data_IF_234281481907
#
_entry.id   IF_234281481907
#
_cell.length_a   1.000
_cell.length_b   1.000
_cell.length_c   1.000
_cell.angle_alpha   90.00
_cell.angle_beta   90.00
_cell.angle_gamma   90.00
#
_symmetry.space_group_name_H-M   'P 1'
#
loop_
_entity.id
_entity.type
_entity.pdbx_description
1 polymer ?
#
# COMPACT_ATOMS: atom_id res chain seq x y z
N UNK A 1 -23.49 36.03 10.85
CA UNK A 1 -22.48 36.62 11.73
C UNK A 1 -21.47 35.09 11.46
N UNK A 2 -20.62 36.00 10.43
CA UNK A 2 -19.17 35.05 10.28
C UNK A 2 -19.10 33.54 10.22
N UNK A 3 -18.72 32.63 9.54
CA UNK A 3 -17.46 31.72 9.34
C UNK A 3 -16.65 31.88 10.63
N UNK A 4 -16.55 30.54 11.28
CA UNK A 4 -14.63 30.31 11.84
C UNK A 4 -14.48 29.10 11.11
N UNK A 5 -13.73 28.85 9.87
CA UNK A 5 -12.75 28.40 8.76
C UNK A 5 -12.27 27.59 9.91
N UNK A 6 -12.08 26.94 10.03
CA UNK A 6 -10.10 26.46 11.06
C UNK A 6 -9.16 25.93 10.02
N UNK A 7 -8.87 27.46 10.41
CA UNK A 7 -7.29 27.45 9.87
C UNK A 7 -6.44 25.98 9.71
N UNK A 8 -6.12 25.49 8.67
CA UNK A 8 -5.51 24.31 8.55
C UNK A 8 -4.25 24.90 8.24
N UNK A 9 -3.54 25.20 9.44
CA UNK A 9 -2.00 25.74 9.79
C UNK A 9 -1.32 24.65 9.09
N UNK A 10 -0.77 25.46 7.60
CA UNK A 10 0.40 24.17 6.56
C UNK A 10 1.66 24.83 7.99
N UNK A 11 2.08 23.86 8.98
CA UNK A 11 3.24 24.21 9.22
C UNK A 11 4.42 23.75 8.15
N UNK A 12 5.08 24.50 7.96
CA UNK A 12 5.39 24.07 6.59
C UNK A 12 6.78 23.31 7.24
N UNK A 13 6.82 22.25 6.35
CA UNK A 13 7.96 21.39 6.92
C UNK A 13 9.42 21.65 6.04
N UNK A 14 9.35 22.97 5.78
CA UNK A 14 10.50 23.53 5.00
C UNK A 14 11.80 24.10 6.21
N UNK A 15 10.88 24.35 7.49
CA UNK A 15 11.41 24.35 9.10
C UNK A 15 12.65 23.49 9.18
N UNK A 16 12.27 21.85 9.11
CA UNK A 16 12.77 20.88 9.70
C UNK A 16 13.93 20.45 8.83
N UNK A 17 14.97 20.80 9.67
CA UNK A 17 16.41 20.62 9.34
C UNK A 17 16.74 18.80 8.46
N UNK A 18 16.19 18.32 9.80
CA UNK A 18 15.93 16.47 9.64
C UNK A 18 15.17 15.92 8.23
N UNK A 19 15.54 15.61 7.29
CA UNK A 19 15.14 14.96 5.85
C UNK A 19 14.51 13.62 6.75
N UNK A 20 15.13 12.99 7.48
CA UNK A 20 14.50 11.56 8.11
C UNK A 20 13.13 11.72 8.88
N UNK A 21 13.63 12.79 9.83
CA UNK A 21 11.84 13.21 10.10
C UNK A 21 10.94 13.20 9.05
N UNK A 22 11.45 14.01 8.07
CA UNK A 22 10.17 14.06 7.39
C UNK A 22 9.90 12.92 6.32
N UNK A 23 10.36 12.17 5.94
CA UNK A 23 10.15 10.74 5.82
C UNK A 23 9.70 9.93 6.71
N UNK A 24 9.67 10.02 7.57
CA UNK A 24 8.99 9.49 9.44
C UNK A 24 7.59 9.45 9.03
N UNK A 25 7.57 10.93 9.02
CA UNK A 25 6.16 11.44 8.78
C UNK A 25 5.19 11.50 7.98
N UNK A 26 6.05 11.19 6.79
CA UNK A 26 5.06 10.97 5.61
C UNK A 26 4.65 9.10 5.71
N UNK A 27 5.50 8.72 6.07
CA UNK A 27 5.66 7.13 6.37
C UNK A 27 4.08 6.75 7.26
N UNK A 28 4.07 7.73 8.23
CA UNK A 28 3.40 7.84 9.28
C UNK A 28 1.96 7.76 9.11
N UNK A 29 1.75 9.67 7.98
CA UNK A 29 0.69 9.52 7.39
C UNK A 29 -0.40 8.91 6.85
N UNK A 30 0.88 7.92 5.52
CA UNK A 30 0.36 7.50 5.03
C UNK A 30 -0.48 5.65 5.45
N UNK A 31 0.31 5.29 6.64
CA UNK A 31 -0.39 4.21 7.47
C UNK A 31 -1.46 4.77 8.47
N UNK A 32 -1.77 5.65 8.34
CA UNK A 32 -2.76 5.97 10.02
C UNK A 32 -4.16 6.18 8.59
N UNK A 33 -3.74 6.38 7.54
CA UNK A 33 -4.87 6.14 6.31
C UNK A 33 -6.19 5.06 6.97
N UNK A 34 -7.42 5.64 6.88
CA UNK A 34 -8.49 4.28 7.02
C UNK A 34 -9.08 3.18 6.67
N UNK A 35 -8.16 3.86 4.89
CA UNK A 35 -8.62 2.67 3.77
C UNK A 35 -6.79 2.91 3.06
N UNK A 36 -5.58 1.97 3.07
CA UNK A 36 -4.60 1.74 2.64
C UNK A 36 -4.43 2.69 1.55
N UNK A 37 -3.30 3.38 1.20
CA UNK A 37 -3.16 4.12 -0.18
C UNK A 37 -3.22 3.27 -1.03
N UNK A 38 -2.90 1.56 -1.54
CA UNK A 38 -3.25 0.61 -2.19
C UNK A 38 -4.78 0.03 -1.34
N UNK A 39 -5.78 0.46 -2.31
CA UNK A 39 -7.45 0.35 -1.81
C UNK A 39 -7.13 -1.08 -1.54
N UNK A 40 -7.94 -1.70 -0.50
CA UNK A 40 -8.22 -2.86 -0.17
C UNK A 40 -8.94 -4.25 -1.32
N UNK A 41 -9.94 -3.32 -2.04
CA UNK A 41 -10.16 -4.15 -3.44
C UNK A 41 -9.48 -4.45 -3.91
N UNK A 42 -8.11 -3.65 -4.53
CA UNK A 42 -7.21 -3.82 -5.84
C UNK A 42 -6.11 -4.53 -4.85
N UNK A 43 -5.84 -5.01 -3.69
CA UNK A 43 -4.86 -5.59 -2.86
C UNK A 43 -4.80 -7.01 -3.64
N UNK A 44 -5.70 -7.66 -4.01
CA UNK A 44 -5.54 -9.10 -4.46
C UNK A 44 -5.16 -9.03 -6.19
N UNK A 45 -5.36 -8.05 -6.50
CA UNK A 45 -5.25 -8.23 -7.92
C UNK A 45 -4.03 -7.73 -8.35
N UNK A 46 -3.40 -6.63 -7.61
CA UNK A 46 -2.07 -6.31 -7.67
C UNK A 46 -0.93 -7.35 -7.50
N UNK A 47 -1.39 -8.13 -6.50
CA UNK A 47 -0.33 -9.39 -6.24
C UNK A 47 -0.89 -10.69 -7.32
N UNK A 48 -1.94 -10.93 -7.82
CA UNK A 48 -1.95 -11.67 -8.60
C UNK A 48 -1.27 -11.32 -10.21
N UNK A 49 -1.47 -9.77 -10.58
CA UNK A 49 -0.56 -9.38 -11.91
C UNK A 49 0.89 -9.30 -11.75
N UNK A 50 1.25 -9.73 -10.34
CA UNK A 50 2.82 -9.87 -10.56
C UNK A 50 3.14 -11.53 -10.68
N UNK A 51 2.24 -12.01 -10.84
CA UNK A 51 2.26 -13.92 -11.56
C UNK A 51 2.02 -13.46 -12.70
N UNK A 52 2.33 -12.38 -13.63
CA UNK A 52 2.31 -12.47 -15.22
C UNK A 52 3.58 -12.64 -15.31
N UNK A 53 4.11 -13.57 -16.37
CA UNK A 53 5.01 -13.38 -16.61
C UNK A 53 5.76 -12.95 -18.01
N UNK A 54 4.75 -12.16 -18.75
CA UNK A 54 5.13 -11.06 -19.65
C UNK A 54 5.45 -9.60 -19.09
N UNK A 55 5.99 -8.87 -19.25
CA UNK A 55 6.49 -8.10 -18.54
C UNK A 55 5.12 -6.89 -19.24
N UNK A 56 5.11 -6.94 -20.39
CA UNK A 56 4.90 -5.87 -20.84
C UNK A 56 3.10 -5.83 -20.68
N UNK A 57 2.69 -7.71 -20.55
CA UNK A 57 1.30 -7.68 -19.98
C UNK A 57 0.92 -7.47 -18.65
N UNK A 58 1.81 -7.42 -18.05
CA UNK A 58 2.04 -6.97 -16.27
C UNK A 58 1.08 -5.47 -16.50
N UNK A 59 2.42 -4.76 -16.87
CA UNK A 59 2.56 -3.49 -16.93
C UNK A 59 0.94 -3.26 -17.60
N UNK A 60 0.31 -3.82 -18.71
CA UNK A 60 -1.29 -3.51 -18.91
C UNK A 60 -2.49 -3.75 -17.80
N UNK A 61 -2.15 -4.73 -17.67
CA UNK A 61 -2.72 -5.54 -16.18
C UNK A 61 -3.26 -4.30 -14.93
N UNK A 62 -2.04 -4.04 -13.86
CA UNK A 62 -1.81 -2.77 -13.43
C UNK A 62 -2.55 -1.82 -13.61
N UNK A 63 -1.91 -0.72 -14.81
CA UNK A 63 -2.76 -0.03 -15.02
C UNK A 63 -3.96 -0.22 -15.30
N UNK A 64 -4.59 -1.28 -15.91
CA UNK A 64 -6.17 -1.49 -15.55
C UNK A 64 -6.68 -1.92 -14.51
N UNK A 65 -6.04 -2.15 -13.44
CA UNK A 65 -6.14 -2.23 -12.12
C UNK A 65 -6.11 -0.96 -11.18
N UNK A 66 -5.38 0.10 -11.43
CA UNK A 66 -4.82 1.42 -11.20
C UNK A 66 -5.68 2.39 -11.10
N UNK A 67 -6.72 2.08 -12.91
CA UNK A 67 -7.26 2.64 -13.58
C UNK A 67 -8.91 2.65 -12.44
N UNK A 68 -9.01 1.48 -11.85
CA UNK A 68 -10.13 1.49 -10.79
C UNK A 68 -9.67 2.24 -9.54
N UNK A 69 -8.71 3.13 -9.21
CA UNK A 69 -8.76 3.22 -8.39
C UNK A 69 -9.84 4.69 -7.74
N UNK A 70 -9.88 5.18 -6.63
CA UNK A 70 -10.42 6.55 -6.27
C UNK A 70 -9.41 7.39 -6.73
N UNK A 71 -9.92 8.36 -7.52
CA UNK A 71 -9.16 9.52 -7.79
C UNK A 71 -8.16 9.57 -6.86
N UNK A 72 -8.30 10.21 -5.71
CA UNK A 72 -7.09 10.81 -4.51
C UNK A 72 -5.90 9.64 -4.45
N UNK A 73 -6.57 8.26 -4.34
CA UNK A 73 -5.92 7.24 -4.12
C UNK A 73 -4.56 6.58 -5.34
N UNK A 74 -5.19 7.15 -6.77
CA UNK A 74 -4.27 6.92 -7.89
C UNK A 74 -3.62 7.72 -7.78
N UNK A 75 -4.00 9.40 -7.58
CA UNK A 75 -3.19 10.60 -7.96
C UNK A 75 -1.63 10.84 -6.85
N UNK A 76 -2.15 10.37 -5.16
CA UNK A 76 -1.28 10.22 -4.08
C UNK A 76 -0.42 9.07 -4.98
N UNK A 77 -0.74 7.77 -5.15
CA UNK A 77 -0.02 6.20 -5.24
C UNK A 77 0.99 6.87 -6.65
N UNK A 78 0.65 7.50 -7.37
CA UNK A 78 1.31 8.01 -8.71
C UNK A 78 2.24 8.86 -8.02
N UNK A 79 2.05 10.58 -7.16
CA UNK A 79 2.81 11.24 -7.07
C UNK A 79 3.41 10.28 -6.40
N UNK A 80 3.75 9.54 -5.22
CA UNK A 80 4.77 8.67 -4.39
C UNK A 80 5.10 7.91 -5.25
N UNK A 81 5.01 6.98 -6.01
CA UNK A 81 6.29 5.89 -7.13
C UNK A 81 6.98 7.19 -7.80
N UNK A 82 6.27 7.83 -8.49
CA UNK A 82 7.45 9.03 -9.08
C UNK A 82 8.56 9.37 -7.87
N UNK A 83 7.75 10.18 -6.62
CA UNK A 83 9.02 10.75 -6.15
C UNK A 83 9.81 9.04 -5.96
N UNK A 84 9.49 7.68 -4.98
CA UNK A 84 10.69 6.74 -5.06
C UNK A 84 11.52 6.20 -5.68
N UNK A 85 10.90 6.69 -7.67
CA UNK A 85 11.22 6.56 -8.30
C UNK A 85 12.97 7.20 -8.82
N UNK A 86 12.51 8.45 -8.27
CA UNK A 86 13.82 9.48 -8.31
C UNK A 86 14.81 8.54 -7.00
N UNK A 87 13.88 8.79 -6.03
CA UNK A 87 15.23 8.31 -4.99
C UNK A 87 15.72 7.46 -5.33
N UNK A 88 15.43 6.43 -6.32
CA UNK A 88 16.09 5.23 -6.59
C UNK A 88 17.03 5.04 -7.51
N UNK A 89 16.83 6.23 -8.61
CA UNK A 89 18.03 6.67 -9.48
C UNK A 89 19.24 7.40 -8.71
N UNK A 90 19.43 7.85 -7.73
CA UNK A 90 20.16 8.07 -6.82
C UNK A 90 20.73 7.14 -5.82
N UNK A 91 20.29 6.08 -6.14
CA UNK A 91 21.00 4.23 -5.17
C UNK A 91 21.86 4.55 -4.61
N UNK A 92 22.99 4.87 -5.39
CA UNK A 92 24.52 5.28 -5.57
C UNK A 92 25.37 5.91 -4.42
N UNK A 93 24.37 6.69 -4.53
CA UNK A 93 24.83 8.02 -3.10
C UNK A 93 24.01 7.66 -1.68
N UNK A 94 22.21 7.43 -1.83
CA UNK A 94 21.80 7.15 -0.57
C UNK A 94 21.61 5.82 -0.60
N UNK A 95 22.26 4.19 -1.36
CA UNK A 95 22.21 3.25 -0.56
C UNK A 95 20.45 2.72 -0.68
N UNK A 96 19.41 3.33 -1.31
CA UNK A 96 17.84 3.11 -1.47
C UNK A 96 17.49 2.36 -2.64
N UNK A 97 18.01 1.39 -2.99
CA UNK A 97 17.96 0.72 -4.35
C UNK A 97 15.89 0.48 -4.33
N UNK A 98 15.63 0.18 -5.00
CA UNK A 98 13.74 -0.09 -5.72
C UNK A 98 13.59 -0.87 -4.40
N UNK A 99 14.25 -1.76 -4.09
CA UNK A 99 13.96 -3.48 -3.23
C UNK A 99 13.88 -2.68 -2.16
N UNK A 100 14.83 -2.21 -1.74
CA UNK A 100 14.97 -1.58 -0.37
C UNK A 100 13.67 -0.63 -0.07
N UNK A 101 13.49 0.23 -0.80
CA UNK A 101 12.48 0.98 -0.62
C UNK A 101 11.01 0.28 -0.90
N UNK A 102 10.60 -0.61 -1.71
CA UNK A 102 9.45 -1.35 -1.53
C UNK A 102 9.71 -2.27 -0.18
N UNK A 103 10.88 -2.64 0.48
CA UNK A 103 11.08 -3.49 1.89
C UNK A 103 10.42 -2.43 2.95
N UNK A 104 10.23 -0.76 2.38
CA UNK A 104 10.05 -0.05 3.93
C UNK A 104 8.24 0.54 3.57
N UNK A 105 8.31 0.43 2.31
CA UNK A 105 6.80 1.39 1.87
C UNK A 105 5.37 0.07 1.54
N UNK A 106 5.87 -1.37 1.42
CA UNK A 106 5.09 -2.29 1.28
C UNK A 106 4.03 -1.99 2.76
N UNK A 107 4.87 -2.37 3.78
CA UNK A 107 3.66 -2.26 4.86
C UNK A 107 3.06 -1.05 5.64
N UNK A 108 3.80 -0.31 4.50
CA UNK A 108 3.16 1.22 4.62
C UNK A 108 2.29 1.54 4.12
N UNK A 109 1.91 1.32 2.90
CA UNK A 109 0.98 1.53 1.52
C UNK A 109 -0.13 -0.09 1.44
N UNK A 110 0.23 -0.87 1.64
CA UNK A 110 -0.74 -2.13 1.33
C UNK A 110 -1.20 -2.77 3.21
N UNK A 111 -2.17 -2.94 2.92
CA UNK A 111 -2.67 -3.68 4.20
C UNK A 111 -4.04 -4.55 4.00
N UNK A 112 -4.02 -6.02 4.62
CA UNK A 112 -4.68 -6.97 4.28
C UNK A 112 -6.46 -6.18 4.95
N UNK A 113 -7.75 -6.56 4.72
CA UNK A 113 -8.60 -6.24 5.26
C UNK A 113 -8.99 -7.13 6.77
N UNK A 114 -8.16 -8.01 7.33
CA UNK A 114 -8.60 -8.56 8.43
C UNK A 114 -8.26 -7.97 9.75
N UNK A 115 -8.32 -7.34 9.97
CA UNK A 115 -7.95 -6.38 11.51
C UNK A 115 -9.67 -5.77 11.92
N UNK A 116 -10.88 -5.72 11.02
CA UNK A 116 -11.68 -5.00 11.59
C UNK A 116 -13.29 -5.76 11.34
N UNK A 117 -13.35 -6.89 11.43
CA UNK A 117 -14.06 -7.82 12.11
C UNK A 117 -14.20 -7.79 13.80
N UNK A 118 -15.38 -7.17 14.34
CA UNK A 118 -15.59 -7.33 15.76
C UNK A 118 -15.45 -8.62 15.66
N UNK A 119 -15.26 -9.41 16.81
CA UNK A 119 -15.71 -11.16 17.64
C UNK A 119 -16.77 -11.23 17.48
N UNK A 120 -17.50 -12.18 17.13
CA UNK A 120 -18.75 -12.60 17.03
C UNK A 120 -19.69 -12.74 18.64
N UNK A 121 -20.29 -11.41 18.58
CA UNK A 121 -21.47 -11.48 20.33
C UNK A 121 -21.58 -12.67 20.31
N UNK A 122 -21.52 -13.43 21.41
CA UNK A 122 -21.93 -14.55 22.27
C UNK A 122 -23.65 -14.58 22.18
N UNK A 123 -23.85 -15.03 21.10
CA UNK A 123 -25.70 -15.29 20.99
C UNK A 123 -25.62 -16.39 21.48
N UNK A 124 -26.58 -16.53 22.81
CA UNK A 124 -27.01 -18.18 23.38
C UNK A 124 -28.07 -18.44 22.29
N UNK A 125 -28.46 -19.70 21.82
CA UNK A 125 -29.20 -20.66 21.41
C UNK A 125 -29.51 -20.90 19.88
N UNK A 126 -29.53 -22.09 19.42
CA UNK A 126 -30.00 -22.51 18.57
C UNK A 126 -29.33 -23.29 17.05
N UNK A 127 -28.72 -24.59 17.27
CA UNK A 127 -28.74 -25.35 16.07
C UNK A 127 -29.01 -24.67 14.63
N UNK A 128 -27.63 -24.18 14.36
CA UNK A 128 -27.32 -24.50 12.86
C UNK A 128 -26.04 -25.79 12.36
N UNK A 129 -25.84 -26.53 11.52
CA UNK A 129 -25.20 -27.10 10.91
C UNK A 129 -23.36 -26.75 10.85
N UNK A 130 -22.70 -27.65 11.05
CA UNK A 130 -21.16 -27.71 10.90
C UNK A 130 -21.11 -26.49 9.54
N UNK A 131 -20.48 -25.45 9.68
CA UNK A 131 -20.51 -24.73 8.46
C UNK A 131 -19.19 -25.03 7.94
N UNK A 132 -19.22 -25.44 6.48
CA UNK A 132 -17.83 -25.54 6.23
C UNK A 132 -16.58 -24.69 6.68
N UNK A 133 -15.37 -25.58 6.71
CA UNK A 133 -14.53 -25.14 7.67
C UNK A 133 -13.66 -23.93 6.75
N UNK A 134 -14.13 -22.71 8.17
CA UNK A 134 -13.13 -21.80 7.81
C UNK A 134 -11.44 -22.20 7.99
N UNK A 135 -10.94 -21.97 6.37
CA UNK A 135 -9.56 -22.76 6.79
C UNK A 135 -8.82 -21.83 7.74
N UNK A 136 -8.50 -22.48 8.55
CA UNK A 136 -7.67 -22.42 9.73
C UNK A 136 -6.02 -22.44 8.86
N UNK A 137 -5.80 -21.41 8.65
CA UNK A 137 -4.76 -21.12 7.84
C UNK A 137 -4.19 -19.61 8.10
N UNK A 138 -4.46 -19.04 8.92
CA UNK A 138 -4.27 -17.33 9.40
C UNK A 138 -3.51 -17.16 9.94
N UNK A 139 -2.21 -18.70 10.62
CA UNK A 139 -1.39 -18.08 11.27
C UNK A 139 0.03 -19.21 11.11
N UNK A 140 0.15 -19.80 9.82
CA UNK A 140 1.39 -19.91 8.86
C UNK A 140 2.20 -18.88 9.24
N UNK A 141 3.62 -19.38 9.78
CA UNK A 141 4.63 -17.93 9.72
C UNK A 141 5.45 -18.29 8.24
N UNK A 142 5.08 -19.10 7.30
CA UNK A 142 5.76 -18.99 5.95
C UNK A 142 5.05 -18.25 4.96
N UNK A 143 3.46 -18.45 5.00
CA UNK A 143 2.36 -17.52 4.52
C UNK A 143 2.19 -16.53 4.67
N UNK A 144 2.38 -15.89 5.78
CA UNK A 144 2.92 -14.39 5.89
C UNK A 144 4.08 -14.29 5.30
N UNK A 145 5.15 -14.88 5.59
CA UNK A 145 6.32 -14.30 4.97
C UNK A 145 6.04 -14.36 3.39
N UNK A 146 5.82 -15.38 3.18
CA UNK A 146 5.44 -15.39 1.33
C UNK A 146 4.51 -14.22 0.52
N UNK A 147 3.34 -13.42 1.39
CA UNK A 147 2.51 -12.96 1.03
C UNK A 147 3.40 -11.16 1.86
N UNK A 148 4.49 -10.75 2.55
CA UNK A 148 5.10 -10.00 2.57
C UNK A 148 6.26 -9.89 1.22
N UNK A 149 6.59 -11.00 1.06
CA UNK A 149 7.33 -10.69 -0.08
C UNK A 149 6.98 -10.25 -1.16
N UNK A 150 5.28 -11.15 -1.79
CA UNK A 150 4.49 -10.46 -2.78
C UNK A 150 4.22 -9.25 -2.92
N UNK A 151 3.42 -8.22 -1.20
CA UNK A 151 3.58 -6.94 -1.36
C UNK A 151 5.11 -6.22 -1.61
N UNK A 152 6.02 -6.42 -1.37
CA UNK A 152 7.36 -5.89 -1.80
C UNK A 152 7.30 -5.95 -3.05
N UNK A 153 7.07 -6.81 -4.31
CA UNK A 153 7.07 -7.57 -5.34
C UNK A 153 6.08 -6.23 -6.14
N UNK A 154 5.20 -6.04 -5.14
CA UNK A 154 4.31 -5.19 -5.84
C UNK A 154 4.79 -3.62 -6.21
N UNK A 155 4.89 -3.03 -4.87
CA UNK A 155 5.63 -1.83 -4.90
C UNK A 155 6.81 -2.03 -5.44
N UNK A 156 8.09 -2.70 -5.51
CA UNK A 156 9.38 -2.91 -6.15
C UNK A 156 8.72 -2.46 -8.05
N UNK A 157 8.10 -3.21 -8.32
CA UNK A 157 7.29 -3.17 -9.50
C UNK A 157 7.00 -1.84 -9.94
N UNK A 158 6.08 -1.07 -9.34
CA UNK A 158 5.54 0.41 -9.01
C UNK A 158 6.34 1.44 -9.28
N UNK A 159 7.41 1.20 -8.52
CA UNK A 159 9.14 1.90 -8.18
C UNK A 159 8.89 1.53 -10.01
N UNK A 160 9.97 0.88 -9.81
CA UNK A 160 10.69 0.58 -11.17
C UNK A 160 10.40 0.55 -12.08
N UNK A 161 8.48 0.65 -13.12
CA UNK A 161 8.21 1.18 -13.83
C UNK A 161 7.49 1.83 -13.93
N UNK A 162 7.86 2.96 -13.11
CA UNK A 162 6.66 3.75 -12.89
C UNK A 162 6.37 4.92 -14.37
N UNK A 163 7.73 5.16 -15.03
CA UNK A 163 7.43 6.16 -16.26
C UNK A 163 6.58 5.20 -17.15
N UNK A 164 6.47 3.39 -16.81
CA UNK A 164 5.58 2.86 -18.22
C UNK A 164 4.26 2.89 -17.71
N UNK A 165 4.13 2.28 -16.38
CA UNK A 165 2.73 2.27 -15.60
C UNK A 165 2.23 4.05 -15.64
N UNK A 166 2.97 5.13 -15.44
CA UNK A 166 2.06 6.30 -15.05
C UNK A 166 2.13 7.19 -16.19
N UNK A 167 2.83 6.70 -17.29
CA UNK A 167 2.33 7.96 -18.01
C UNK A 167 1.33 7.59 -18.83
#
# INVERSE_FOLDING_TARGET
MSVSDGDGEATSLSSCSDIHVVAGLLKLFLRLLPIPLIPFDQYDRLIAAMKCTSPLQRIGEVRTILARFPPAHFQTTKFLMAHLYRVSCESARNKMTPKALATVFAPTTMRRATLNVPPPSPSPSSSAPPSPAVPHNLADPLSLLTLMDAEKEVIEFLIEREPEVFS
#
